data_IF_559910085124
#
_entry.id   IF_559910085124
#
_cell.length_a   1.000
_cell.length_b   1.000
_cell.length_c   1.000
_cell.angle_alpha   90.00
_cell.angle_beta   90.00
_cell.angle_gamma   90.00
#
_symmetry.space_group_name_H-M   'P 1'
#
loop_
_entity.id
_entity.type
_entity.pdbx_description
1 polymer ?
#
# COMPACT_ATOMS: atom_id res chain seq x y z
N UNK A 1 40.34 0.16 49.88
CA UNK A 1 38.77 0.17 49.52
C UNK A 1 39.01 0.90 48.40
N UNK A 2 38.67 2.32 48.19
CA UNK A 2 38.47 3.18 47.13
C UNK A 2 39.00 2.62 45.64
N UNK A 3 40.35 2.06 45.68
CA UNK A 3 40.72 1.33 44.20
C UNK A 3 40.07 0.59 43.15
N UNK A 4 39.46 -0.62 44.81
CA UNK A 4 38.71 -1.45 44.73
C UNK A 4 37.79 -1.36 43.94
N UNK A 5 36.72 -0.42 44.42
CA UNK A 5 35.58 0.45 44.35
C UNK A 5 35.51 0.72 43.18
N UNK A 6 36.76 1.72 42.36
CA UNK A 6 36.68 2.10 40.94
C UNK A 6 36.92 1.02 39.93
N UNK A 7 37.47 0.04 40.46
CA UNK A 7 38.03 -0.76 39.71
C UNK A 7 36.41 -2.07 39.00
N UNK A 8 36.05 -1.78 40.34
CA UNK A 8 34.14 -2.61 40.03
C UNK A 8 33.53 -1.59 39.57
N UNK A 9 33.27 -0.46 39.52
CA UNK A 9 32.52 0.42 38.63
C UNK A 9 33.22 0.92 37.06
N UNK A 10 34.50 0.37 37.14
CA UNK A 10 34.65 0.27 35.53
C UNK A 10 34.58 -1.26 35.10
N UNK A 11 34.72 -1.86 35.28
CA UNK A 11 34.10 -3.46 35.18
C UNK A 11 32.52 -3.63 34.86
N UNK A 12 31.57 -2.75 35.35
CA UNK A 12 29.94 -2.60 35.20
C UNK A 12 30.07 -1.57 34.24
N UNK A 13 30.98 -1.12 33.64
CA UNK A 13 30.80 0.19 32.25
C UNK A 13 31.37 -1.00 30.93
N UNK A 14 31.90 -2.04 30.81
CA UNK A 14 32.51 -3.11 29.98
C UNK A 14 31.37 -4.08 29.63
N UNK A 15 30.60 -4.18 30.72
CA UNK A 15 29.23 -4.98 30.07
C UNK A 15 28.84 -4.73 29.07
N UNK A 16 28.43 -5.65 27.51
CA UNK A 16 28.10 -5.76 26.36
C UNK A 16 26.59 -5.83 26.65
N UNK A 17 25.79 -4.51 26.24
CA UNK A 17 24.55 -4.56 25.97
C UNK A 17 23.97 -5.97 25.30
N UNK A 18 23.19 -7.06 25.90
CA UNK A 18 22.22 -7.77 25.70
C UNK A 18 21.79 -7.54 24.70
N UNK A 19 21.36 -7.34 23.57
CA UNK A 19 20.15 -7.35 23.04
C UNK A 19 19.37 -8.70 22.62
N UNK A 20 18.10 -8.88 23.25
CA UNK A 20 17.17 -9.73 23.18
C UNK A 20 16.60 -9.09 21.81
N UNK A 21 16.68 -10.03 20.62
CA UNK A 21 15.70 -9.41 19.37
C UNK A 21 14.23 -10.41 19.66
N UNK A 22 13.51 -9.60 19.22
CA UNK A 22 12.12 -10.49 19.14
C UNK A 22 12.03 -11.04 17.92
N UNK A 23 11.09 -12.66 17.97
CA UNK A 23 10.44 -13.19 16.57
C UNK A 23 10.41 -12.49 15.45
N UNK A 24 9.42 -11.22 16.33
CA UNK A 24 8.83 -10.31 15.34
C UNK A 24 9.46 -9.34 14.44
N UNK A 25 10.77 -8.61 14.86
CA UNK A 25 11.20 -7.85 14.47
C UNK A 25 12.63 -8.84 13.75
N UNK A 26 13.00 -10.20 13.89
CA UNK A 26 13.71 -10.96 13.44
C UNK A 26 13.03 -11.08 11.80
N UNK A 27 11.69 -11.80 11.63
CA UNK A 27 11.30 -12.82 10.98
C UNK A 27 9.45 -12.11 10.29
N UNK A 28 9.19 -12.21 9.34
CA UNK A 28 7.97 -12.08 8.79
C UNK A 28 7.07 -13.63 8.58
N UNK A 29 5.68 -13.30 8.54
CA UNK A 29 4.94 -14.27 8.44
C UNK A 29 4.69 -14.36 6.72
N UNK A 30 5.63 -15.96 6.37
CA UNK A 30 5.03 -16.44 4.90
C UNK A 30 3.42 -16.41 4.62
N UNK A 31 3.08 -15.88 3.33
CA UNK A 31 2.15 -15.58 3.04
C UNK A 31 1.18 -13.89 3.29
N UNK A 32 1.75 -13.75 4.36
CA UNK A 32 1.36 -12.03 4.69
C UNK A 32 2.49 -11.16 4.19
N UNK A 33 1.16 -10.59 3.41
CA UNK A 33 1.59 -9.78 2.15
C UNK A 33 1.00 -8.67 2.11
N UNK A 34 0.94 -7.35 1.69
CA UNK A 34 0.12 -6.32 1.23
C UNK A 34 -0.08 -6.89 -0.05
N UNK A 35 -1.16 -6.52 -0.80
CA UNK A 35 -1.79 -6.81 -2.17
C UNK A 35 -2.18 -5.33 -2.93
N UNK A 36 -1.72 -5.41 -4.26
CA UNK A 36 -1.83 -4.14 -4.61
C UNK A 36 -3.01 -4.16 -5.46
N UNK A 37 -3.98 -3.18 -5.05
CA UNK A 37 -5.33 -2.98 -5.80
C UNK A 37 -5.26 -1.49 -6.96
N UNK A 38 -5.75 -1.75 -8.18
CA UNK A 38 -5.34 -1.06 -9.39
C UNK A 38 -7.28 -0.48 -9.71
N UNK A 39 -7.99 0.14 -10.12
CA UNK A 39 -8.79 0.62 -10.70
C UNK A 39 -8.72 1.89 -11.70
N UNK A 40 -9.79 2.30 -12.29
CA UNK A 40 -9.69 2.59 -13.35
C UNK A 40 -11.24 3.82 -12.25
N UNK A 41 -11.39 5.14 -12.62
CA UNK A 41 -12.08 5.83 -12.15
C UNK A 41 -12.32 7.21 -13.18
N UNK A 42 -13.09 8.05 -12.65
CA UNK A 42 -13.32 9.62 -13.67
C UNK A 42 -13.35 10.50 -12.18
N UNK A 43 -12.57 11.35 -12.19
CA UNK A 43 -12.30 12.72 -11.31
C UNK A 43 -13.26 14.19 -12.26
N UNK A 44 -13.90 14.54 -11.52
CA UNK A 44 -14.65 15.72 -11.74
C UNK A 44 -14.44 16.75 -10.75
N UNK A 45 -15.32 17.55 -11.24
CA UNK A 45 -14.76 19.41 -10.43
C UNK A 45 -13.42 19.88 -10.73
N UNK A 46 -13.04 19.80 -11.82
CA UNK A 46 -11.58 20.33 -11.90
C UNK A 46 -11.59 21.59 -12.74
N UNK A 47 -10.78 22.57 -12.52
CA UNK A 47 -11.03 24.26 -12.99
C UNK A 47 -10.60 23.97 -14.41
N UNK A 48 -10.94 23.44 -15.08
CA UNK A 48 -10.53 23.80 -16.89
C UNK A 48 -9.38 22.66 -16.80
N UNK A 49 -8.87 21.98 -16.05
CA UNK A 49 -7.94 21.64 -16.01
C UNK A 49 -7.61 19.87 -16.54
N UNK A 50 -8.63 19.38 -16.29
CA UNK A 50 -9.00 17.95 -17.05
C UNK A 50 -8.78 17.58 -18.43
N UNK A 51 -9.38 16.51 -19.08
CA UNK A 51 -8.09 16.50 -20.11
C UNK A 51 -8.93 17.00 -21.54
N UNK A 52 -7.94 17.09 -22.76
CA UNK A 52 -8.47 18.34 -23.89
C UNK A 52 -8.68 16.98 -24.65
N UNK A 53 -8.09 15.93 -24.72
CA UNK A 53 -8.21 15.00 -26.27
C UNK A 53 -9.25 14.94 -26.81
N UNK A 54 -8.82 14.80 -27.87
CA UNK A 54 -10.32 15.01 -29.02
C UNK A 54 -11.16 14.30 -28.93
N UNK A 55 -11.04 13.22 -28.18
CA UNK A 55 -11.95 11.83 -28.50
C UNK A 55 -13.52 12.87 -28.26
N UNK A 56 -14.08 12.38 -29.88
CA UNK A 56 -15.06 12.11 -30.12
C UNK A 56 -15.68 11.49 -28.62
N UNK A 57 -16.76 11.83 -27.64
CA UNK A 57 -17.54 11.93 -26.27
C UNK A 57 -17.53 10.52 -26.72
N UNK A 58 -18.43 9.72 -27.75
CA UNK A 58 -18.81 8.34 -27.78
C UNK A 58 -17.60 7.78 -28.00
N UNK A 59 -16.19 7.88 -28.71
CA UNK A 59 -14.89 6.93 -28.74
C UNK A 59 -14.19 7.01 -27.55
N UNK A 60 -14.37 7.85 -26.63
CA UNK A 60 -14.25 8.31 -24.93
C UNK A 60 -14.99 7.35 -24.55
N UNK A 61 -16.37 7.23 -24.32
CA UNK A 61 -17.32 6.38 -23.90
C UNK A 61 -17.32 4.88 -24.36
N UNK A 62 -16.98 4.71 -25.39
CA UNK A 62 -16.66 3.60 -25.86
C UNK A 62 -15.46 2.32 -25.36
N UNK A 63 -14.41 3.71 -25.10
CA UNK A 63 -13.00 3.28 -24.24
C UNK A 63 -13.46 3.19 -23.09
N UNK A 64 -13.78 3.57 -22.14
CA UNK A 64 -14.16 3.53 -21.13
C UNK A 64 -15.45 2.67 -20.92
N UNK A 65 -16.26 2.18 -21.10
CA UNK A 65 -17.25 1.02 -21.22
C UNK A 65 -16.50 -0.26 -21.40
N UNK A 66 -15.14 -0.47 -22.20
CA UNK A 66 -14.53 -1.41 -22.08
C UNK A 66 -13.63 -1.44 -20.65
N UNK A 67 -13.27 -0.52 -20.37
CA UNK A 67 -12.71 -0.40 -18.84
C UNK A 67 -13.71 -0.46 -17.70
N UNK A 68 -14.79 -0.87 -17.84
CA UNK A 68 -15.97 -1.24 -17.00
C UNK A 68 -16.18 -0.23 -17.01
N UNK A 69 -16.27 1.58 -17.25
CA UNK A 69 -16.50 2.19 -16.82
C UNK A 69 -17.92 2.90 -17.93
N UNK A 70 -19.07 3.14 -16.95
CA UNK A 70 -20.39 3.68 -17.69
C UNK A 70 -20.37 5.51 -17.15
N UNK A 71 -20.41 6.17 -18.24
CA UNK A 71 -21.14 7.61 -17.92
C UNK A 71 -21.72 7.57 -17.45
N UNK A 72 -22.74 8.50 -16.34
CA UNK A 72 -23.77 9.24 -16.34
C UNK A 72 -24.40 9.41 -17.32
N UNK A 73 -25.90 9.84 -17.38
CA UNK A 73 -26.36 10.10 -18.38
C UNK A 73 -26.27 11.86 -17.94
N UNK A 74 -26.03 12.54 -19.19
CA UNK A 74 -25.69 13.88 -19.23
C UNK A 74 -24.33 14.48 -19.09
N UNK A 75 -23.55 13.86 -18.82
CA UNK A 75 -22.11 14.30 -18.56
C UNK A 75 -21.26 13.98 -19.76
N UNK A 76 -20.75 14.99 -20.52
CA UNK A 76 -20.09 15.51 -22.03
C UNK A 76 -18.90 15.27 -21.17
N UNK A 77 -17.56 14.05 -22.34
CA UNK A 77 -16.71 13.69 -21.57
C UNK A 77 -15.61 14.93 -22.41
N UNK A 78 -16.11 15.90 -22.93
CA UNK A 78 -15.34 16.38 -23.34
C UNK A 78 -14.80 17.52 -22.50
N UNK A 79 -15.55 18.03 -21.58
CA UNK A 79 -15.56 19.11 -20.62
C UNK A 79 -13.38 18.94 -20.10
N UNK A 80 -13.18 20.10 -20.14
CA UNK A 80 -11.93 20.33 -19.29
C UNK A 80 -11.85 20.27 -17.76
N UNK A 81 -12.94 20.09 -17.53
CA UNK A 81 -13.66 20.08 -15.89
C UNK A 81 -13.73 18.39 -15.18
N UNK A 82 -13.08 17.53 -16.48
CA UNK A 82 -13.19 15.84 -15.92
C UNK A 82 -11.88 15.13 -16.25
N UNK A 83 -11.54 14.35 -15.47
CA UNK A 83 -9.95 13.57 -16.04
C UNK A 83 -10.37 12.07 -15.70
N UNK A 84 -9.87 11.31 -17.06
CA UNK A 84 -9.73 9.71 -16.83
C UNK A 84 -8.83 9.26 -15.98
N UNK A 85 -8.81 8.57 -15.03
CA UNK A 85 -7.53 8.55 -13.62
C UNK A 85 -7.70 7.12 -13.59
N UNK A 86 -6.38 6.32 -13.00
CA UNK A 86 -5.91 5.14 -12.51
C UNK A 86 -5.64 5.50 -11.00
N UNK A 87 -5.90 4.44 -10.81
CA UNK A 87 -6.42 4.84 -8.79
C UNK A 87 -5.49 3.64 -8.57
N UNK A 88 -4.23 3.57 -6.95
CA UNK A 88 -3.63 2.91 -7.02
C UNK A 88 -4.24 2.98 -5.16
N UNK A 89 -3.34 1.58 -4.37
CA UNK A 89 -3.71 1.52 -3.21
C UNK A 89 -3.31 0.20 -2.94
N UNK A 90 -2.91 0.12 -1.75
CA UNK A 90 -2.21 -0.71 -1.21
C UNK A 90 -3.26 -1.56 -0.31
N UNK A 91 -3.72 -2.96 -0.24
CA UNK A 91 -4.21 -3.58 0.60
C UNK A 91 -3.33 -3.96 1.77
N UNK A 92 -3.47 -3.63 2.93
CA UNK A 92 -2.66 -4.25 4.20
C UNK A 92 -3.08 -5.61 4.34
N UNK A 93 -1.88 -6.57 4.40
CA UNK A 93 -2.71 -7.72 5.20
C UNK A 93 -3.38 -7.64 6.37
N UNK A 94 -4.65 -8.75 6.00
CA UNK A 94 -5.55 -9.46 7.34
C UNK A 94 -6.39 -7.71 7.56
N UNK A 95 -6.85 -6.79 6.23
CA UNK A 95 -7.67 -6.25 5.93
C UNK A 95 -8.80 -6.40 6.08
N UNK A 96 -9.82 -6.01 6.95
CA UNK A 96 -11.26 -6.27 6.89
C UNK A 96 -12.37 -5.53 6.34
N UNK A 97 -13.06 -6.10 5.33
CA UNK A 97 -14.48 -5.19 5.17
C UNK A 97 -14.85 -4.23 5.99
N UNK A 98 -15.02 -2.45 5.76
CA UNK A 98 -15.45 -1.44 6.64
C UNK A 98 -14.34 -0.68 6.87
N UNK A 99 -12.90 -1.21 7.14
CA UNK A 99 -11.69 -0.77 7.15
C UNK A 99 -11.46 0.23 5.76
N UNK A 100 -10.80 1.67 6.13
CA UNK A 100 -10.68 2.73 5.15
C UNK A 100 -8.90 2.58 4.59
N UNK A 101 -8.30 2.65 3.82
CA UNK A 101 -7.39 2.60 2.76
C UNK A 101 -6.94 3.75 2.04
N UNK A 102 -5.84 4.39 2.06
CA UNK A 102 -5.27 5.17 1.09
C UNK A 102 -5.17 5.16 -0.20
N UNK A 103 -5.50 5.77 -0.98
CA UNK A 103 -5.61 5.74 -2.77
C UNK A 103 -5.12 6.67 -2.77
N UNK A 104 -3.62 6.31 -3.97
CA UNK A 104 -3.52 7.24 -5.35
C UNK A 104 -3.91 7.22 -6.05
N UNK A 105 -4.59 8.53 -7.12
CA UNK A 105 -5.22 8.81 -7.76
C UNK A 105 -3.86 9.27 -8.98
N UNK A 106 -4.14 8.77 -10.34
CA UNK A 106 -3.11 9.65 -11.27
C UNK A 106 -3.93 9.77 -12.77
N UNK A 107 -3.95 11.06 -13.63
CA UNK A 107 -4.43 11.18 -14.70
C UNK A 107 -3.66 9.85 -15.70
N UNK A 108 -4.95 9.68 -16.33
CA UNK A 108 -4.11 9.01 -17.35
C UNK A 108 -4.17 9.54 -18.76
N UNK A 109 -5.05 10.93 -19.00
CA UNK A 109 -4.64 11.22 -20.13
C UNK A 109 -4.03 12.24 -19.71
N UNK A 110 -4.57 13.64 -20.35
CA UNK A 110 -3.92 15.28 -20.71
C UNK A 110 -4.15 16.46 -19.93
N UNK A 111 -4.62 15.73 -18.95
CA UNK A 111 -5.32 16.88 -17.42
C UNK A 111 -3.77 17.23 -16.60
N UNK A 112 -4.20 18.37 -16.58
CA UNK A 112 -2.94 19.61 -16.49
C UNK A 112 -2.68 19.06 -14.61
N UNK A 113 -3.81 19.27 -14.29
CA UNK A 113 -4.20 19.01 -12.68
C UNK A 113 -5.26 18.77 -12.51
N UNK A 114 -5.08 17.96 -11.26
CA UNK A 114 -6.18 17.34 -10.56
C UNK A 114 -6.78 17.71 -9.18
N UNK A 115 -5.79 18.96 -9.42
CA UNK A 115 -5.97 19.88 -7.76
C UNK A 115 -7.41 20.16 -7.87
N UNK A 116 -9.05 20.15 -6.95
CA UNK A 116 -9.86 20.75 -6.61
C UNK A 116 -10.88 19.62 -7.16
N UNK A 117 -10.64 18.22 -7.84
CA UNK A 117 -11.55 17.35 -8.11
C UNK A 117 -12.14 16.40 -7.17
N UNK A 118 -12.88 15.70 -7.82
CA UNK A 118 -13.19 14.97 -6.46
C UNK A 118 -13.21 13.30 -7.75
N UNK A 119 -12.96 12.10 -6.67
CA UNK A 119 -12.84 10.81 -7.71
C UNK A 119 -14.68 10.18 -7.77
N UNK A 120 -15.04 9.98 -8.57
CA UNK A 120 -16.57 9.07 -8.00
C UNK A 120 -16.21 7.70 -7.87
N UNK A 121 -17.52 7.05 -7.65
CA UNK A 121 -17.05 6.15 -6.83
C UNK A 121 -16.75 5.01 -7.92
N UNK A 122 -15.47 4.15 -7.81
CA UNK A 122 -14.49 3.38 -8.33
C UNK A 122 -13.88 2.07 -7.70
N UNK A 123 -14.52 1.14 -8.05
CA UNK A 123 -13.52 -0.31 -7.78
C UNK A 123 -12.47 -0.48 -7.90
N UNK A 124 -11.76 -0.89 -6.73
CA UNK A 124 -10.48 -1.67 -7.17
C UNK A 124 -10.10 -3.07 -6.91
N UNK A 125 -9.39 -3.38 -8.15
CA UNK A 125 -9.41 -4.85 -8.37
C UNK A 125 -7.74 -5.80 -7.75
N UNK A 126 -7.80 -6.76 -7.64
CA UNK A 126 -6.43 -7.19 -7.21
C UNK A 126 -6.27 -7.70 -8.87
N UNK A 127 -4.85 -8.48 -8.45
CA UNK A 127 -4.26 -9.35 -9.58
C UNK A 127 -5.32 -10.20 -10.30
N UNK A 128 -5.94 -10.73 -9.40
CA UNK A 128 -7.29 -12.28 -9.87
C UNK A 128 -8.28 -11.63 -10.30
N UNK A 129 -8.45 -10.24 -10.42
CA UNK A 129 -9.46 -9.11 -11.33
C UNK A 129 -10.84 -9.42 -10.12
N UNK A 130 -10.77 -9.76 -9.34
CA UNK A 130 -11.83 -9.38 -7.84
C UNK A 130 -11.76 -8.03 -7.37
N UNK A 131 -13.02 -7.57 -7.03
CA UNK A 131 -13.06 -6.36 -6.23
C UNK A 131 -12.57 -6.02 -4.95
N UNK A 132 -11.94 -5.51 -4.28
CA UNK A 132 -11.64 -5.89 -3.16
C UNK A 132 -12.14 -4.27 -2.50
N UNK A 133 -12.06 -3.27 -2.69
CA UNK A 133 -12.06 -1.97 -2.52
C UNK A 133 -12.47 -1.12 -3.58
N UNK A 134 -13.52 -0.41 -2.55
CA UNK A 134 -14.32 0.95 -3.82
C UNK A 134 -13.60 2.25 -3.02
N UNK A 135 -13.28 3.03 -3.54
CA UNK A 135 -12.80 4.53 -4.24
C UNK A 135 -13.58 5.43 -4.15
N UNK A 136 -13.61 6.54 -3.72
CA UNK A 136 -14.23 7.70 -3.34
C UNK A 136 -13.70 8.81 -3.05
N UNK A 137 -13.94 10.06 -3.28
CA UNK A 137 -13.84 11.03 -2.10
C UNK A 137 -12.73 12.54 -3.24
N UNK A 138 -12.80 13.51 -2.17
CA UNK A 138 -12.04 14.59 -2.74
C UNK A 138 -10.36 14.85 -2.70
N UNK A 139 -9.75 14.85 -4.03
CA UNK A 139 -8.20 15.16 -3.99
C UNK A 139 -7.54 15.79 -3.38
N UNK A 140 -6.37 15.67 -3.00
CA UNK A 140 -5.28 16.16 -2.17
C UNK A 140 -4.28 16.18 -2.79
N UNK A 141 -3.94 17.25 -3.91
CA UNK A 141 -2.84 17.63 -4.75
C UNK A 141 -2.01 17.87 -3.82
N UNK A 142 -0.64 17.58 -3.38
CA UNK A 142 0.76 18.18 -3.61
C UNK A 142 1.49 18.68 -4.68
N UNK A 143 1.20 19.20 -5.66
CA UNK A 143 1.87 19.40 -6.42
C UNK A 143 0.99 20.99 -7.18
N UNK A 144 1.59 21.99 -7.48
CA UNK A 144 1.29 23.32 -7.73
C UNK A 144 1.85 23.58 -9.07
N UNK A 145 1.52 24.23 -10.46
CA UNK A 145 1.92 24.64 -11.68
C UNK A 145 1.31 26.12 -11.84
N UNK A 146 2.04 27.11 -12.01
CA UNK A 146 2.02 27.86 -12.10
C UNK A 146 2.59 29.35 -12.99
N UNK A 147 1.85 29.70 -13.94
CA UNK A 147 2.46 30.25 -15.04
C UNK A 147 2.60 31.80 -14.80
N UNK A 148 3.65 32.53 -15.45
CA UNK A 148 3.37 34.23 -15.76
C UNK A 148 2.71 34.64 -17.26
N UNK A 149 2.29 35.74 -17.41
CA UNK A 149 2.07 36.27 -18.54
C UNK A 149 3.07 36.74 -19.54
N UNK A 150 4.37 36.78 -18.73
CA UNK A 150 5.40 36.49 -19.33
C UNK A 150 6.29 35.81 -20.11
N UNK A 151 5.61 33.97 -20.00
CA UNK A 151 5.57 32.77 -20.40
C UNK A 151 6.40 31.89 -19.37
N UNK A 152 6.90 33.13 -18.01
CA UNK A 152 7.19 31.83 -16.74
C UNK A 152 6.75 30.65 -15.74
N UNK A 153 7.11 29.81 -16.34
CA UNK A 153 6.67 28.87 -15.57
C UNK A 153 6.95 27.88 -14.61
N UNK A 154 6.69 27.94 -13.43
CA UNK A 154 7.23 26.77 -11.87
C UNK A 154 5.95 25.78 -11.96
N UNK A 155 7.10 25.15 -11.70
CA UNK A 155 5.86 23.60 -11.31
C UNK A 155 6.59 23.04 -10.09
N UNK A 156 6.31 22.79 -9.13
CA UNK A 156 6.68 21.68 -7.57
C UNK A 156 5.73 20.45 -8.17
N UNK A 157 6.82 19.73 -7.22
CA UNK A 157 5.76 18.54 -7.56
C UNK A 157 4.71 17.98 -8.63
N UNK A 158 4.29 16.87 -8.74
CA UNK A 158 3.38 16.78 -9.40
C UNK A 158 1.54 16.84 -9.47
N UNK A 159 1.57 18.09 -10.47
CA UNK A 159 -0.09 18.60 -10.52
C UNK A 159 -1.19 17.47 -10.88
N UNK A 160 -0.76 16.71 -11.63
CA UNK A 160 -1.47 15.36 -12.29
C UNK A 160 -1.63 14.02 -11.43
N UNK A 161 -1.39 14.03 -10.13
CA UNK A 161 -0.95 13.40 -9.17
C UNK A 161 -1.71 13.32 -7.74
N UNK A 162 -2.97 12.76 -7.48
CA UNK A 162 -3.25 13.37 -5.89
C UNK A 162 -3.70 11.98 -5.16
N UNK A 163 -4.01 12.27 -3.70
CA UNK A 163 -4.08 11.51 -2.94
C UNK A 163 -5.22 11.64 -2.27
N UNK A 164 -6.27 10.77 -2.06
CA UNK A 164 -7.61 10.59 -1.25
C UNK A 164 -7.10 10.15 0.25
N UNK A 165 -6.55 10.25 1.27
CA UNK A 165 -6.35 9.97 2.59
C UNK A 165 -8.05 9.03 3.15
N UNK A 166 -7.78 7.53 3.52
CA UNK A 166 -8.66 7.17 3.70
C UNK A 166 -9.75 6.69 2.47
N UNK A 167 -9.58 6.82 1.39
CA UNK A 167 -10.47 7.31 0.28
C UNK A 167 -11.04 5.78 -0.40
N UNK A 168 -10.63 4.80 0.23
CA UNK A 168 -11.26 3.72 -0.52
C UNK A 168 -11.64 2.72 1.04
N UNK A 169 -12.89 2.20 0.93
CA UNK A 169 -13.57 1.25 1.82
C UNK A 169 -13.22 -0.01 1.32
N UNK A 170 -12.66 -0.86 2.17
CA UNK A 170 -12.53 -2.47 2.21
C UNK A 170 -13.79 -3.18 1.93
N UNK A 171 -14.19 -4.15 0.61
CA UNK A 171 -15.19 -4.75 0.64
C UNK A 171 -15.14 -5.79 0.94
N UNK A 172 -13.95 -6.75 0.86
CA UNK A 172 -13.62 -8.39 0.74
C UNK A 172 -12.02 -8.42 1.50
N UNK A 173 -11.97 -9.02 2.25
CA UNK A 173 -10.50 -10.15 2.75
C UNK A 173 -10.32 -10.71 1.65
N UNK A 174 -8.84 -10.37 2.00
CA UNK A 174 -7.84 -11.07 0.53
C UNK A 174 -7.71 -12.84 1.25
N UNK A 175 -7.77 -13.40 0.56
CA UNK A 175 -7.60 -15.19 1.62
C UNK A 175 -6.14 -15.64 1.48
N UNK A 176 -5.79 -15.40 2.95
CA UNK A 176 -4.39 -15.76 3.72
C UNK A 176 -4.14 -17.56 3.45
N UNK A 177 -3.06 -17.75 3.04
CA UNK A 177 -3.13 -19.46 3.57
C UNK A 177 -2.50 -19.21 4.63
N UNK A 178 -2.47 -18.45 5.51
CA UNK A 178 -2.51 -18.55 7.04
C UNK A 178 -3.59 -18.88 7.73
N UNK A 179 -4.74 -18.52 7.39
CA UNK A 179 -6.34 -19.62 7.96
C UNK A 179 -6.27 -19.95 7.90
N UNK A 180 -6.16 -21.33 7.02
CA UNK A 180 -5.93 -22.98 6.45
C UNK A 180 -5.36 -23.69 6.91
N UNK A 181 -3.42 -23.46 7.47
CA UNK A 181 -2.75 -24.00 7.31
C UNK A 181 -2.55 -24.83 9.11
N UNK A 182 -2.44 -25.75 9.31
CA UNK A 182 -2.01 -26.50 11.06
C UNK A 182 -0.70 -25.91 11.46
N UNK A 183 0.08 -25.05 10.75
CA UNK A 183 1.16 -24.71 10.31
C UNK A 183 1.78 -22.96 10.25
N UNK A 184 2.10 -22.49 10.72
CA UNK A 184 2.93 -20.89 10.38
C UNK A 184 4.38 -21.41 9.79
N UNK A 185 4.18 -20.69 8.85
CA UNK A 185 6.00 -20.57 8.46
C UNK A 185 6.75 -19.33 8.73
N UNK A 186 7.67 -18.67 9.21
CA UNK A 186 8.61 -17.53 9.54
C UNK A 186 9.35 -17.62 8.67
N UNK A 187 9.65 -16.70 7.88
CA UNK A 187 10.57 -16.36 6.89
C UNK A 187 11.35 -14.92 7.71
N UNK A 188 12.69 -15.10 7.98
CA UNK A 188 13.56 -14.21 8.81
C UNK A 188 14.17 -13.36 7.31
N UNK A 189 14.16 -12.64 8.19
CA UNK A 189 15.00 -11.04 7.11
C UNK A 189 15.91 -11.13 6.55
N UNK A 190 17.13 -12.05 7.71
CA UNK A 190 18.46 -12.05 7.02
C UNK A 190 18.35 -13.56 7.31
N UNK A 191 19.31 -14.21 5.95
CA UNK A 191 19.09 -16.08 5.72
C UNK A 191 20.24 -16.11 6.34
N UNK A 192 20.10 -17.12 7.65
CA UNK A 192 21.58 -17.53 8.47
C UNK A 192 21.13 -19.10 9.22
N UNK A 193 21.69 -19.95 8.98
CA UNK A 193 21.23 -21.46 9.78
C UNK A 193 21.29 -20.66 11.22
N UNK A 194 22.24 -20.46 11.44
CA UNK A 194 22.07 -19.56 13.19
C UNK A 194 21.58 -19.49 13.94
N UNK A 195 21.12 -18.45 13.21
CA UNK A 195 19.49 -17.41 13.67
C UNK A 195 18.35 -18.45 13.44
N UNK A 196 18.15 -19.10 12.10
CA UNK A 196 17.14 -19.75 12.37
C UNK A 196 17.40 -21.34 13.18
N UNK A 197 18.17 -22.01 13.89
CA UNK A 197 18.03 -22.86 14.84
C UNK A 197 17.82 -22.51 15.93
N UNK A 198 18.49 -21.31 16.16
CA UNK A 198 17.91 -20.02 17.88
C UNK A 198 16.84 -20.00 17.53
N UNK A 199 15.93 -19.20 16.73
CA UNK A 199 14.45 -19.07 16.62
C UNK A 199 13.47 -20.42 17.09
N UNK A 200 14.09 -21.76 16.59
CA UNK A 200 13.66 -23.01 16.24
C UNK A 200 14.01 -23.08 17.77
N UNK A 201 15.11 -23.28 18.99
CA UNK A 201 15.29 -23.76 19.96
C UNK A 201 14.62 -22.69 21.26
N UNK A 202 14.14 -21.15 20.80
CA UNK A 202 13.68 -20.62 21.96
C UNK A 202 11.57 -21.07 21.45
N UNK A 203 11.35 -21.13 20.05
CA UNK A 203 9.88 -21.50 20.15
C UNK A 203 10.06 -22.68 21.36
N UNK A 204 10.89 -24.37 20.41
CA UNK A 204 10.54 -24.96 21.32
C UNK A 204 10.55 -25.04 22.95
N UNK A 205 11.49 -24.28 23.42
CA UNK A 205 11.26 -24.09 24.68
C UNK A 205 10.16 -23.62 25.62
N UNK A 206 9.42 -23.00 25.03
CA UNK A 206 8.25 -22.40 25.52
C UNK A 206 6.95 -23.07 24.84
N UNK A 207 7.15 -23.83 23.99
CA UNK A 207 5.59 -24.43 23.40
C UNK A 207 5.76 -25.99 23.07
N UNK A 208 6.85 -26.06 23.40
CA UNK A 208 7.30 -28.03 23.72
C UNK A 208 7.96 -28.06 22.71
N UNK A 209 9.29 -29.17 22.78
CA UNK A 209 9.82 -29.88 21.70
C UNK A 209 8.88 -30.71 20.56
N UNK A 210 9.61 -30.42 19.66
CA UNK A 210 8.93 -30.82 18.17
C UNK A 210 7.90 -29.87 17.13
N UNK A 211 7.43 -28.56 18.47
CA UNK A 211 6.94 -27.81 17.77
C UNK A 211 7.23 -27.18 16.47
N UNK A 212 8.50 -26.61 16.26
CA UNK A 212 9.43 -25.84 15.29
C UNK A 212 10.34 -26.88 15.32
N UNK A 213 10.44 -26.53 13.49
CA UNK A 213 11.32 -26.76 12.58
C UNK A 213 11.70 -25.90 11.72
N UNK A 214 13.32 -26.02 11.41
CA UNK A 214 13.79 -25.03 10.42
C UNK A 214 13.54 -26.06 9.07
N UNK A 215 13.18 -25.52 7.92
CA UNK A 215 13.38 -26.04 6.82
C UNK A 215 14.56 -25.52 5.70
N UNK A 216 14.74 -24.02 5.75
CA UNK A 216 16.10 -23.84 5.39
C UNK A 216 16.65 -22.52 6.01
N UNK A 217 17.55 -21.72 5.55
CA UNK A 217 18.40 -20.74 6.80
C UNK A 217 17.53 -19.13 6.57
N UNK A 218 16.42 -19.51 5.79
CA UNK A 218 15.31 -18.05 5.80
C UNK A 218 14.01 -18.72 6.87
N UNK A 219 13.86 -20.20 6.34
CA UNK A 219 12.38 -20.58 6.79
C UNK A 219 12.04 -21.49 8.21
N UNK A 220 11.57 -21.14 8.51
CA UNK A 220 11.22 -21.79 10.03
C UNK A 220 9.79 -22.21 10.25
N UNK A 221 9.58 -23.17 10.41
CA UNK A 221 7.92 -23.86 10.35
C UNK A 221 7.47 -24.00 11.94
N UNK A 222 6.27 -23.64 12.28
CA UNK A 222 6.11 -24.22 13.60
C UNK A 222 4.82 -24.25 13.52
N UNK A 223 4.51 -25.61 14.45
CA UNK A 223 3.43 -26.50 14.01
C UNK A 223 2.32 -25.87 15.16
N UNK A 224 0.60 -25.49 14.86
CA UNK A 224 -0.13 -25.15 16.12
C UNK A 224 -0.20 -26.56 16.64
#
# INVERSE_FOLDING_TARGET
MKRILLVGLMFMAICPSTYAERIKDLASIAGVRSNQLVGYGLVVGLNRTGDKTKFTGQSLRSMMARLGLTFPPGIDPKAKNIAAVSIHADLPAFSKPGQRIDVTVSSIGDAKSLRGGSLLMSPLKGADGNVYAVAQGNLVVGGLSAGGKDGSKITVNNPSVGRIPNGATVERSVPTSFSKGNSLVFNLHNSDFTTANRMVEAINRVLGPDTAKAIDATSVKVNA
#
